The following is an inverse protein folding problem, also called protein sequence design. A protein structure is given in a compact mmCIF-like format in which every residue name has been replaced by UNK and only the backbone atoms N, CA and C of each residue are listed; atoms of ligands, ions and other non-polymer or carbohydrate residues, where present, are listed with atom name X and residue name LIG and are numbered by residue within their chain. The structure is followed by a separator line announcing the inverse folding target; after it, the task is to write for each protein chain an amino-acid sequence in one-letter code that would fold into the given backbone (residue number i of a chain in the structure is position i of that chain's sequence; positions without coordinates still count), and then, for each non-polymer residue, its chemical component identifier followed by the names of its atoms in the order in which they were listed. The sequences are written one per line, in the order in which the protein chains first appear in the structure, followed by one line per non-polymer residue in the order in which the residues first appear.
data_IF_663682810993
#
_entry.id   IF_663682810993
#
_cell.length_a   1.000
_cell.length_b   1.000
_cell.length_c   1.000
_cell.angle_alpha   90.00
_cell.angle_beta   90.00
_cell.angle_gamma   90.00
#
_symmetry.space_group_name_H-M   'P 1'
#
loop_
_entity.id
_entity.type
_entity.pdbx_description
1 polymer ?
#
# COMPACT_ATOMS: atom_id res chain seq x y z
N UNK A 1 6.49 11.99 -4.06
CA UNK A 1 5.47 11.14 -5.09
C UNK A 1 4.58 9.75 -4.43
N UNK A 2 6.02 8.86 -4.18
CA UNK A 2 5.62 7.39 -3.44
C UNK A 2 5.29 7.17 -2.19
N UNK A 3 5.63 8.43 -1.53
CA UNK A 3 5.22 8.49 0.07
C UNK A 3 3.30 8.50 -0.29
N UNK A 4 3.11 9.74 -1.26
CA UNK A 4 2.08 10.12 -1.56
C UNK A 4 1.05 9.53 -1.77
N UNK A 5 1.50 8.51 -2.77
CA UNK A 5 0.58 7.41 -3.24
C UNK A 5 0.56 6.26 -2.61
N UNK A 6 0.83 5.86 -1.93
CA UNK A 6 0.99 4.76 -0.37
C UNK A 6 -0.67 5.36 0.15
N UNK A 7 -0.45 6.96 0.89
CA UNK A 7 -1.69 7.11 1.74
C UNK A 7 -2.77 7.38 0.64
N UNK A 8 -2.37 7.58 -0.71
CA UNK A 8 -3.73 7.68 -1.09
C UNK A 8 -4.15 6.42 -1.74
N UNK A 9 -3.54 5.72 -2.05
CA UNK A 9 -4.05 4.20 -2.11
C UNK A 9 -4.58 3.59 -0.60
N UNK A 10 -3.44 3.88 0.01
CA UNK A 10 -4.60 3.61 1.80
C UNK A 10 -5.79 3.64 2.01
N UNK A 11 -6.18 5.75 1.70
CA UNK A 11 -7.03 5.81 1.77
C UNK A 11 -8.46 5.54 0.63
N UNK A 12 -8.23 5.40 -0.48
CA UNK A 12 -8.91 4.31 -1.17
C UNK A 12 -9.17 3.07 -0.80
N UNK A 13 -8.48 2.31 -0.13
CA UNK A 13 -8.68 0.99 0.17
C UNK A 13 -9.68 0.81 1.40
N UNK A 14 -9.71 2.21 2.20
CA UNK A 14 -10.85 1.88 3.41
C UNK A 14 -11.95 2.47 2.47
N UNK A 15 -12.30 3.29 1.65
CA UNK A 15 -13.20 3.77 1.42
C UNK A 15 -13.97 3.22 0.16
N UNK A 16 -13.29 2.45 -0.48
CA UNK A 16 -14.00 1.67 -1.37
C UNK A 16 -13.39 0.62 -1.39
N UNK A 17 -13.43 -0.52 -0.33
CA UNK A 17 -12.98 -2.20 -0.31
C UNK A 17 -12.90 -2.09 1.32
N UNK A 18 -12.52 -1.78 2.46
CA UNK A 18 -12.80 -2.01 3.23
C UNK A 18 -14.07 -1.75 4.33
N UNK A 19 -14.49 -0.40 4.04
CA UNK A 19 -15.77 0.16 4.55
C UNK A 19 -17.22 -1.01 3.74
N UNK A 20 -17.36 -0.66 2.76
CA UNK A 20 -18.44 -1.75 2.02
C UNK A 20 -18.14 -3.06 2.45
N UNK A 21 -17.23 -3.58 2.14
CA UNK A 21 -16.85 -5.17 2.73
C UNK A 21 -17.80 -5.62 4.33
N UNK A 22 -16.95 -4.11 5.03
CA UNK A 22 -17.15 -4.58 6.64
C UNK A 22 -18.80 -4.05 7.16
N UNK A 23 -19.15 -3.12 6.15
CA UNK A 23 -20.61 -2.95 6.46
C UNK A 23 -21.37 -4.57 6.01
N UNK A 24 -20.97 -5.21 5.00
CA UNK A 24 -21.76 -6.50 5.16
C UNK A 24 -21.68 -7.66 6.03
N UNK A 25 -19.97 -7.35 6.50
CA UNK A 25 -19.62 -8.62 7.74
C UNK A 25 -20.23 -8.48 8.77
N UNK A 26 -20.40 -6.78 9.12
CA UNK A 26 -20.99 -6.54 10.28
C UNK A 26 -22.66 -6.61 10.09
N UNK A 27 -23.40 -7.11 9.36
CA UNK A 27 -24.32 -7.45 9.45
C UNK A 27 -25.31 -5.48 9.07
N UNK A 28 -24.65 -4.97 9.07
CA UNK A 28 -25.39 -2.98 8.51
C UNK A 28 -26.10 -3.34 7.20
N UNK A 29 -25.97 -4.65 5.93
CA UNK A 29 -26.74 -4.09 5.15
C UNK A 29 -27.55 -5.37 4.97
N UNK A 30 -28.95 -5.00 5.57
CA UNK A 30 -29.81 -6.14 5.48
C UNK A 30 -30.08 -7.14 3.83
N UNK A 31 -29.95 -7.89 3.91
CA UNK A 31 -29.69 -9.14 2.89
C UNK A 31 -28.45 -8.99 1.87
N UNK A 32 -27.16 -8.03 2.73
CA UNK A 32 -25.86 -8.36 2.62
C UNK A 32 -25.89 -9.65 1.68
N UNK A 33 -24.71 -9.85 1.12
CA UNK A 33 -24.20 -11.14 0.49
C UNK A 33 -23.22 -11.78 1.44
N UNK A 34 -22.86 -13.14 0.91
CA UNK A 34 -21.40 -13.42 2.27
C UNK A 34 -20.71 -12.78 3.11
N UNK A 35 -20.73 -12.87 4.39
CA UNK A 35 -20.12 -11.68 5.74
C UNK A 35 -18.92 -12.65 5.56
N UNK A 36 -18.28 -13.81 4.87
CA UNK A 36 -17.24 -14.39 5.56
C UNK A 36 -16.67 -14.12 4.28
N UNK A 37 -16.73 -13.75 3.49
CA UNK A 37 -16.18 -13.85 1.81
C UNK A 37 -16.26 -12.33 1.90
N UNK A 38 -16.83 -10.85 2.58
CA UNK A 38 -16.56 -9.71 2.60
C UNK A 38 -15.95 -9.61 3.86
N UNK A 39 -15.58 -9.79 4.55
CA UNK A 39 -14.60 -10.10 5.94
C UNK A 39 -13.22 -10.66 5.41
N UNK A 40 -13.37 -11.59 5.03
CA UNK A 40 -11.87 -11.92 4.02
C UNK A 40 -11.06 -10.95 3.07
N UNK A 41 -12.36 -10.56 2.15
CA UNK A 41 -11.25 -8.96 1.45
C UNK A 41 -11.38 -7.97 1.87
N UNK A 42 -11.88 -7.55 3.04
CA UNK A 42 -12.04 -6.06 3.79
C UNK A 42 -10.21 -6.82 4.90
N UNK A 43 -10.14 -7.59 5.06
CA UNK A 43 -9.18 -7.69 5.81
C UNK A 43 -7.79 -8.43 4.78
N UNK A 44 -7.66 -8.46 3.58
CA UNK A 44 -6.36 -8.37 2.71
C UNK A 44 -6.28 -6.81 2.61
N UNK A 45 -7.38 -6.48 1.95
CA UNK A 45 -6.77 -4.59 2.29
C UNK A 45 -6.56 -3.97 3.70
N UNK A 46 -6.79 -4.79 4.45
CA UNK A 46 -6.45 -3.89 5.69
C UNK A 46 -4.65 -4.27 6.18
N UNK A 47 -4.75 -5.43 5.80
CA UNK A 47 -3.25 -6.08 5.83
C UNK A 47 -2.22 -5.23 4.46
N UNK A 48 -3.25 -5.00 3.52
CA UNK A 48 -1.55 -4.28 3.14
C UNK A 48 -1.96 -2.48 3.35
N UNK A 49 -2.93 -1.85 3.52
CA UNK A 49 -2.53 -0.68 4.13
C UNK A 49 -1.71 -0.72 5.40
N UNK A 50 -1.56 -1.74 6.21
CA UNK A 50 -0.67 -2.48 7.22
C UNK A 50 0.99 -2.03 6.68
N UNK A 51 0.66 -2.90 5.39
CA UNK A 51 2.20 -3.63 5.08
C UNK A 51 2.75 -1.75 4.37
N UNK A 52 1.77 -1.17 3.96
CA UNK A 52 2.05 0.42 3.04
C UNK A 52 2.25 1.64 4.37
N UNK A 53 2.30 1.47 5.47
CA UNK A 53 2.38 2.24 6.05
C UNK A 53 3.62 3.21 6.89
N UNK A 54 4.43 1.67 7.08
CA UNK A 54 6.07 2.25 7.66
C UNK A 54 6.42 2.75 6.36
N UNK A 55 6.79 2.20 4.95
CA UNK A 55 7.00 2.35 3.60
C UNK A 55 6.52 4.30 3.48
N UNK A 56 5.39 4.55 3.97
CA UNK A 56 4.89 5.83 3.99
C UNK A 56 5.03 6.92 4.47
N UNK A 57 5.31 6.45 6.00
CA UNK A 57 6.14 7.05 7.35
C UNK A 57 7.57 7.92 7.21
N UNK A 58 7.84 6.52 6.53
CA UNK A 58 9.21 6.98 6.04
C UNK A 58 9.54 7.94 5.20
N UNK A 59 8.73 7.93 4.12
CA UNK A 59 8.97 9.01 2.70
C UNK A 59 8.10 10.27 3.40
N UNK A 60 7.50 10.50 4.19
CA UNK A 60 7.09 11.36 4.95
C UNK A 60 8.45 12.14 5.65
N UNK A 61 8.91 11.64 6.65
CA UNK A 61 10.08 11.58 7.51
C UNK A 61 11.23 11.79 6.64
N UNK A 62 11.80 11.24 5.45
CA UNK A 62 12.88 11.13 4.56
C UNK A 62 12.96 12.36 3.91
N UNK A 63 11.68 12.68 3.05
CA UNK A 63 11.68 13.49 2.15
C UNK A 63 11.94 15.35 2.49
N UNK A 64 11.70 15.55 3.77
CA UNK A 64 12.36 17.26 3.84
C UNK A 64 13.97 16.75 4.93
N UNK A 65 14.37 15.76 4.96
CA UNK A 65 15.98 15.53 5.64
C UNK A 65 16.72 14.95 4.70
N UNK A 66 16.57 14.06 3.64
CA UNK A 66 17.50 13.42 2.95
C UNK A 66 17.83 14.08 0.87
N UNK A 67 17.32 15.42 1.28
CA UNK A 67 17.29 15.98 -0.02
C UNK A 67 16.36 15.77 -1.09
N UNK A 68 16.26 16.22 -2.27
CA UNK A 68 15.73 15.94 -3.61
C UNK A 68 16.65 15.50 -4.80
N UNK A 69 16.49 14.67 -5.16
CA UNK A 69 17.40 14.34 -6.17
C UNK A 69 16.86 14.56 -7.31
N UNK A 70 16.40 14.79 -8.58
CA UNK A 70 15.77 15.72 -9.59
C UNK A 70 15.89 14.46 -10.37
N UNK A 71 15.96 13.27 -9.90
CA UNK A 71 15.56 11.72 -10.96
C UNK A 71 14.26 11.62 -10.25
N UNK A 72 14.20 11.84 -9.15
CA UNK A 72 12.69 10.71 -7.89
C UNK A 72 11.41 11.81 -7.77
N UNK A 73 11.80 13.22 -8.86
CA UNK A 73 10.44 13.97 -9.04
C UNK A 73 9.90 13.52 -10.46
N UNK A 74 8.67 13.45 -10.55
CA UNK A 74 8.10 13.65 -11.67
C UNK A 74 8.19 14.38 -12.23
N UNK A 75 9.37 14.76 -13.18
CA UNK A 75 9.76 15.91 -14.15
C UNK A 75 8.75 15.95 -15.44
N UNK A 76 9.16 17.10 -16.30
CA UNK A 76 8.33 17.28 -17.65
C UNK A 76 9.04 16.34 -18.85
N UNK A 77 10.21 15.42 -18.44
CA UNK A 77 10.83 14.80 -19.41
C UNK A 77 10.04 12.97 -18.84
N UNK A 78 9.61 12.93 -17.92
CA UNK A 78 9.25 11.69 -17.14
C UNK A 78 9.67 11.30 -15.59
N UNK A 79 9.44 10.35 -15.11
CA UNK A 79 10.08 10.42 -13.51
C UNK A 79 11.68 9.31 -13.79
N UNK A 80 12.29 9.29 -12.85
CA UNK A 80 13.45 8.74 -13.45
C UNK A 80 13.08 7.34 -13.16
N UNK A 81 14.19 6.05 -13.18
CA UNK A 81 14.21 4.84 -13.08
C UNK A 81 13.49 4.44 -11.59
N UNK A 82 13.98 4.81 -10.75
CA UNK A 82 14.16 4.19 -9.52
C UNK A 82 11.87 4.82 -9.10
N UNK A 83 11.62 5.66 -9.90
CA UNK A 83 10.40 6.15 -9.19
C UNK A 83 9.40 5.52 -10.28
N UNK A 84 9.66 5.11 -11.34
CA UNK A 84 8.73 4.48 -12.11
C UNK A 84 8.77 2.88 -11.58
N UNK A 85 10.21 2.04 -11.50
CA UNK A 85 10.19 1.06 -10.61
C UNK A 85 9.20 1.11 -9.11
N UNK A 86 10.02 2.18 -8.54
CA UNK A 86 8.72 2.04 -7.28
C UNK A 86 6.92 2.17 -7.65
N UNK A 87 6.77 3.12 -8.59
CA UNK A 87 5.35 2.35 -9.39
C UNK A 87 4.87 1.60 -9.54
N UNK A 88 5.56 0.55 -10.05
CA UNK A 88 4.85 -0.41 -10.53
C UNK A 88 5.19 -1.95 -9.27
N UNK A 89 5.99 -1.63 -8.37
CA UNK A 89 5.75 -2.21 -7.13
C UNK A 89 4.57 -2.36 -6.58
N UNK A 90 4.01 -0.51 -6.64
CA UNK A 90 3.05 -0.28 -5.59
C UNK A 90 1.68 -0.34 -6.05
N UNK A 91 1.97 -1.01 -7.70
CA UNK A 91 0.72 -0.93 -8.71
C UNK A 91 0.50 -2.41 -8.31
N UNK A 92 1.40 -3.07 -8.41
CA UNK A 92 1.28 -5.15 -8.04
C UNK A 92 1.20 -5.44 -6.80
N UNK A 93 1.23 -4.88 -5.57
CA UNK A 93 0.95 -4.75 -4.23
C UNK A 93 -0.45 -4.62 -4.07
N UNK A 94 -0.90 -3.51 -4.60
CA UNK A 94 -2.14 -2.82 -4.49
C UNK A 94 -3.59 -3.59 -5.55
N UNK A 95 -2.53 -4.64 -6.97
CA UNK A 95 -3.49 -5.50 -7.17
C UNK A 95 -4.10 -6.32 -6.26
N UNK A 96 -2.63 -7.02 -5.83
CA UNK A 96 -2.79 -7.92 -4.86
C UNK A 96 -3.93 -7.77 -3.85
N UNK A 97 -4.04 -6.50 -3.19
CA UNK A 97 -5.00 -6.00 -2.41
C UNK A 97 -6.67 -6.16 -2.74
N UNK A 98 -7.06 -6.44 -4.18
CA UNK A 98 -7.65 -5.69 -4.38
C UNK A 98 -8.09 -7.41 -4.80
N UNK A 99 -7.40 -8.04 -5.50
CA UNK A 99 -7.88 -9.75 -6.39
C UNK A 99 -6.93 -10.54 -5.38
N UNK A 100 -5.83 -10.93 -4.84
CA UNK A 100 -4.84 -11.73 -4.47
C UNK A 100 -5.11 -12.60 -3.24
N UNK A 101 -4.30 -12.42 -2.60
CA UNK A 101 -4.05 -13.71 -1.47
C UNK A 101 -3.32 -13.02 -0.30
N UNK A 102 -3.24 -13.31 0.91
CA UNK A 102 -2.43 -12.51 1.85
C UNK A 102 -1.29 -13.19 2.05
N UNK A 103 -1.09 -13.92 1.44
CA UNK A 103 0.10 -14.96 1.60
C UNK A 103 0.93 -14.75 2.96
N UNK A 104 2.52 -14.23 3.03
CA UNK A 104 3.02 -14.24 4.33
C UNK A 104 2.66 -12.89 5.32
N UNK A 105 1.01 -12.12 4.70
CA UNK A 105 0.52 -11.25 5.71
C UNK A 105 -0.86 -12.20 6.55
N UNK A 106 -0.61 -13.33 6.12
CA UNK A 106 -0.87 -13.81 7.16
C UNK A 106 -0.87 -13.75 8.50
N UNK A 107 0.46 -13.24 9.08
CA UNK A 107 0.22 -12.74 10.57
C UNK A 107 0.95 -11.65 11.05
N UNK A 108 0.52 -11.05 12.10
CA UNK A 108 1.17 -10.00 12.24
C UNK A 108 2.14 -9.49 12.53
N UNK A 109 3.44 -10.27 12.92
CA UNK A 109 4.61 -10.30 12.49
C UNK A 109 4.80 -10.22 11.21
N UNK A 110 4.29 -10.86 10.43
CA UNK A 110 4.50 -11.25 8.48
C UNK A 110 4.25 -9.91 8.13
N UNK A 111 3.47 -9.37 8.26
CA UNK A 111 2.66 -7.63 8.16
C UNK A 111 3.84 -6.95 8.48
N UNK A 112 4.52 -6.80 10.12
CA UNK A 112 5.72 -5.65 10.12
C UNK A 112 6.55 -6.58 9.50
N UNK A 113 6.99 -7.14 9.44
CA UNK A 113 8.54 -7.46 8.52
C UNK A 113 8.50 -7.35 7.26
N UNK A 114 7.47 -7.48 6.47
CA UNK A 114 7.19 -7.14 5.12
C UNK A 114 7.01 -5.56 4.86
N UNK A 115 6.29 -5.06 6.16
CA UNK A 115 6.24 -3.54 5.52
C UNK A 115 7.58 -2.86 5.95
N UNK A 116 8.59 -3.43 7.03
CA UNK A 116 9.88 -2.89 7.29
C UNK A 116 10.82 -3.21 5.71
N UNK A 117 10.58 -4.45 5.48
CA UNK A 117 11.61 -5.04 4.14
C UNK A 117 11.14 -4.28 2.93
N UNK A 118 9.50 -3.81 2.90
CA UNK A 118 9.05 -2.66 1.42
C UNK A 118 9.41 -1.48 1.91
N UNK A 119 10.02 -0.63 3.02
CA UNK A 119 10.45 0.18 3.69
C UNK A 119 12.15 0.07 3.24
N UNK A 120 12.50 -0.76 3.08
CA UNK A 120 14.38 -0.95 2.89
C UNK A 120 14.36 -0.83 1.22
N UNK A 121 13.29 -2.01 0.61
CA UNK A 121 13.32 -1.53 -0.48
C UNK A 121 12.74 0.14 -1.05
N UNK A 122 11.82 0.72 -0.56
CA UNK A 122 11.58 1.81 -1.10
C UNK A 122 12.78 2.99 -0.79
N UNK A 123 13.92 2.90 -0.24
CA UNK A 123 14.80 3.59 0.17
C UNK A 123 15.56 3.47 -1.12
N UNK A 124 16.77 2.04 -0.89
CA UNK A 124 17.51 1.17 -1.92
C UNK A 124 17.05 1.88 -3.54
N UNK A 125 15.65 1.19 -3.85
CA UNK A 125 15.33 1.37 -5.34
C UNK A 125 15.08 3.22 -5.44
N UNK A 126 14.84 3.86 -4.62
CA UNK A 126 14.83 5.62 -4.98
C UNK A 126 16.09 6.08 -5.01
N UNK A 127 17.38 5.24 -4.19
CA UNK A 127 18.49 5.69 -4.36
C UNK A 127 19.85 5.37 -4.83
N UNK A 128 18.82 3.97 -5.65
CA UNK A 128 20.36 3.44 -6.36
C UNK A 128 19.86 3.29 -7.64
N UNK A 129 18.80 3.62 -8.04
CA UNK A 129 18.06 3.49 -9.29
C UNK A 129 17.54 4.65 -10.29
#
# INVERSE_FOLDING_TARGET
VVGALFGTLMFLNVWLIIWPNQKIALGLVEGGGDAAAAGAKALLASRTNTLFSAPMAYCMLASPHIGYDSGNLLSVNGGGAGLIAMLVVIAALEVNAIVGKQGPLTTVKGVISCSIVLTVVTELVLTVL
#
